data_IF_504917165897
#
_entry.id   IF_504917165897
#
_cell.length_a   1.000
_cell.length_b   1.000
_cell.length_c   1.000
_cell.angle_alpha   90.00
_cell.angle_beta   90.00
_cell.angle_gamma   90.00
#
_symmetry.space_group_name_H-M   'P 1'
#
loop_
_entity.id
_entity.type
_entity.pdbx_description
1 polymer ?
#
# COMPACT_ATOMS: atom_id res chain seq x y z
N UNK A 1 -21.25 -9.16 -8.32
CA UNK A 1 -20.33 -8.91 -7.29
C UNK A 1 -20.92 -8.90 -5.36
N UNK A 2 -19.92 -10.05 -4.91
CA UNK A 2 -20.44 -10.87 -3.87
C UNK A 2 -20.20 -9.06 -2.52
N UNK A 3 -21.68 -9.34 -1.52
CA UNK A 3 -21.51 -8.02 -0.44
C UNK A 3 -20.38 -7.73 0.26
N UNK A 4 -19.21 -9.35 0.37
CA UNK A 4 -18.20 -8.93 0.67
C UNK A 4 -16.53 -8.58 -0.35
N UNK A 5 -16.73 -8.51 -1.34
CA UNK A 5 -15.91 -7.99 -2.40
C UNK A 5 -16.04 -6.36 -2.61
N UNK A 6 -17.53 -6.13 -2.11
CA UNK A 6 -17.80 -4.69 -2.33
C UNK A 6 -17.31 -3.40 -0.49
N UNK A 7 -17.83 -4.45 0.56
CA UNK A 7 -17.07 -4.36 1.43
C UNK A 7 -15.55 -3.97 1.83
N UNK A 8 -14.85 -4.87 0.95
CA UNK A 8 -13.21 -4.26 0.65
C UNK A 8 -12.84 -3.72 -0.23
N UNK A 9 -13.64 -2.96 -1.05
CA UNK A 9 -13.14 -2.61 -1.89
C UNK A 9 -13.46 -0.79 -1.43
N UNK A 10 -14.22 -0.41 -0.81
CA UNK A 10 -14.62 0.42 0.22
C UNK A 10 -13.67 0.31 1.42
N UNK A 11 -13.43 -0.18 1.99
CA UNK A 11 -12.01 -0.22 2.96
C UNK A 11 -11.20 0.90 2.53
N UNK A 12 -10.59 0.04 1.13
CA UNK A 12 -9.67 -0.28 0.81
C UNK A 12 -9.75 1.56 -0.32
N UNK A 13 -10.92 1.84 -0.78
CA UNK A 13 -11.28 3.09 -1.16
C UNK A 13 -11.15 4.32 -0.33
N UNK A 14 -11.76 4.27 0.84
CA UNK A 14 -11.28 4.69 2.40
C UNK A 14 -10.10 4.88 2.12
N UNK A 15 -9.54 4.00 2.57
CA UNK A 15 -7.64 4.48 2.59
C UNK A 15 -7.18 5.64 1.38
N UNK A 16 -7.50 5.30 0.81
CA UNK A 16 -7.21 6.41 -0.31
C UNK A 16 -7.84 7.81 0.26
N UNK A 17 -8.58 7.99 0.42
CA UNK A 17 -9.27 9.12 0.65
C UNK A 17 -8.31 9.88 1.81
N UNK A 18 -8.06 9.07 2.47
CA UNK A 18 -7.32 9.54 3.94
C UNK A 18 -5.68 9.55 3.63
N UNK A 19 -5.13 9.12 2.40
CA UNK A 19 -3.79 9.61 1.88
C UNK A 19 -3.54 11.35 2.11
N UNK A 20 -2.58 11.50 2.85
CA UNK A 20 -2.19 12.55 2.22
C UNK A 20 -1.87 13.17 0.79
N UNK A 21 -2.31 14.26 -0.05
CA UNK A 21 -1.29 14.62 -1.47
C UNK A 21 -0.04 14.74 -1.05
N UNK A 22 0.52 14.99 -2.34
CA UNK A 22 2.10 15.29 -2.19
C UNK A 22 1.97 17.01 -2.04
N UNK A 23 3.36 17.01 -0.82
CA UNK A 23 3.00 18.05 -0.62
C UNK A 23 3.80 19.28 -1.91
N UNK A 24 3.09 20.25 -1.98
CA UNK A 24 3.34 21.51 -2.95
C UNK A 24 4.48 21.84 -3.16
N UNK A 25 5.69 21.75 -2.13
CA UNK A 25 6.85 22.45 -2.36
C UNK A 25 8.00 21.12 -2.62
N UNK A 26 7.28 19.90 -3.27
CA UNK A 26 8.53 18.91 -3.41
C UNK A 26 8.56 19.21 -5.07
N UNK A 27 9.47 18.64 -5.50
CA UNK A 27 9.79 18.71 -6.90
C UNK A 27 8.67 18.02 -7.73
N UNK A 28 8.40 18.68 -8.92
CA UNK A 28 7.63 18.29 -9.72
C UNK A 28 7.12 16.81 -10.08
N UNK A 29 8.57 15.95 -10.50
CA UNK A 29 8.55 14.66 -10.46
C UNK A 29 8.35 13.42 -9.45
N UNK A 30 8.57 14.42 -7.85
CA UNK A 30 8.45 13.82 -6.83
C UNK A 30 6.21 13.55 -6.53
N UNK A 31 6.14 15.04 -6.94
CA UNK A 31 4.55 14.99 -6.60
C UNK A 31 4.11 14.29 -7.83
N UNK A 32 4.61 13.86 -9.31
CA UNK A 32 3.93 13.18 -10.07
C UNK A 32 3.71 11.98 -9.71
N UNK A 33 4.60 11.52 -9.23
CA UNK A 33 5.38 9.90 -8.46
C UNK A 33 4.55 9.53 -7.62
N UNK A 34 4.02 10.45 -6.62
CA UNK A 34 3.19 10.09 -5.37
C UNK A 34 1.40 10.04 -5.39
N UNK A 35 1.13 10.70 -6.32
CA UNK A 35 0.11 10.99 -7.01
C UNK A 35 -0.10 9.77 -7.96
N UNK A 36 0.80 9.43 -9.02
CA UNK A 36 1.19 7.74 -9.69
C UNK A 36 0.91 6.70 -8.51
N UNK A 37 1.71 6.72 -7.36
CA UNK A 37 1.75 5.52 -6.37
C UNK A 37 0.07 5.45 -5.94
N UNK A 38 -0.40 6.82 -5.75
CA UNK A 38 -1.54 6.76 -4.76
C UNK A 38 -3.06 6.23 -5.76
N UNK A 39 -2.61 6.41 -7.12
CA UNK A 39 -4.28 5.91 -7.94
C UNK A 39 -3.90 4.80 -8.43
N UNK A 40 -2.36 4.27 -8.49
CA UNK A 40 -2.28 2.66 -8.60
C UNK A 40 -2.04 2.08 -7.46
N UNK A 41 -1.76 2.17 -5.67
CA UNK A 41 -2.06 1.65 -4.70
C UNK A 41 -1.84 0.38 -4.84
N UNK A 42 -3.09 -0.59 -5.44
CA UNK A 42 -3.52 -1.59 -4.92
C UNK A 42 -3.82 -2.28 -6.42
N UNK A 43 -3.49 -1.48 -7.55
CA UNK A 43 -2.88 -1.84 -8.50
C UNK A 43 -1.84 -3.19 -8.48
N UNK A 44 -1.83 -4.42 -8.59
CA UNK A 44 -0.37 -5.64 -8.53
C UNK A 44 0.49 -5.25 -9.35
N UNK A 45 0.02 -5.04 -10.31
CA UNK A 45 1.34 -4.68 -11.45
C UNK A 45 1.76 -3.44 -10.81
N UNK A 46 1.84 -2.55 -10.02
CA UNK A 46 2.62 -1.12 -9.28
C UNK A 46 3.84 -1.63 -8.97
N UNK A 47 4.86 -1.38 -9.50
CA UNK A 47 6.49 -1.72 -8.68
C UNK A 47 7.37 0.16 -9.99
N UNK A 48 8.51 -0.72 -9.25
CA UNK A 48 8.78 0.84 -9.17
C UNK A 48 9.56 1.06 -10.78
N UNK A 49 9.58 0.15 -11.54
CA UNK A 49 9.72 -0.30 -12.97
C UNK A 49 8.99 0.79 -13.52
N UNK A 50 7.65 0.26 -13.17
CA UNK A 50 6.29 0.57 -13.72
C UNK A 50 6.25 2.06 -13.83
N UNK A 51 6.33 2.17 -12.40
CA UNK A 51 6.37 3.59 -11.97
C UNK A 51 7.50 4.76 -12.87
N UNK A 52 8.74 4.33 -13.27
CA UNK A 52 10.08 5.49 -13.66
C UNK A 52 8.75 5.40 -15.48
N UNK A 53 8.36 3.98 -15.75
CA UNK A 53 8.11 3.79 -17.00
C UNK A 53 6.66 4.62 -17.51
N UNK A 54 5.78 4.66 -16.60
CA UNK A 54 4.30 5.88 -16.54
C UNK A 54 4.41 6.92 -16.00
N UNK A 55 5.43 7.45 -15.57
CA UNK A 55 5.53 8.87 -14.77
C UNK A 55 7.24 9.41 -15.76
N UNK A 56 7.45 8.94 -17.07
CA UNK A 56 8.37 9.37 -17.39
C UNK A 56 9.60 10.18 -16.17
N UNK A 57 9.81 9.24 -15.87
CA UNK A 57 11.12 9.49 -14.28
C UNK A 57 12.42 8.83 -15.15
N UNK A 58 13.32 9.98 -15.15
CA UNK A 58 15.09 9.75 -15.10
C UNK A 58 15.56 8.53 -14.22
N UNK A 59 15.58 7.48 -14.60
CA UNK A 59 16.21 6.87 -13.81
C UNK A 59 17.47 6.03 -12.91
N UNK A 60 18.42 7.56 -12.74
CA UNK A 60 19.49 7.26 -11.96
C UNK A 60 19.22 7.88 -10.53
N UNK A 61 18.20 8.44 -10.16
CA UNK A 61 18.78 9.12 -9.25
C UNK A 61 17.63 9.74 -8.66
N UNK A 62 16.45 8.64 -9.64
CA UNK A 62 14.62 9.62 -8.62
C UNK A 62 14.78 8.88 -7.56
N UNK A 63 14.97 7.34 -7.58
CA UNK A 63 14.64 6.98 -6.18
C UNK A 63 15.01 7.21 -4.50
N UNK A 64 16.85 7.63 -5.21
CA UNK A 64 17.02 8.55 -3.78
C UNK A 64 16.38 10.11 -3.42
N UNK A 65 15.98 10.66 -4.60
CA UNK A 65 15.22 11.99 -4.42
C UNK A 65 13.90 12.14 -4.25
N UNK A 66 13.42 11.18 -4.53
CA UNK A 66 12.17 10.37 -4.06
C UNK A 66 12.20 10.13 -2.39
N UNK A 67 13.20 9.67 -1.97
CA UNK A 67 13.59 9.22 -0.35
C UNK A 67 14.03 10.54 0.08
N UNK A 68 14.86 11.53 -0.25
CA UNK A 68 14.78 12.90 0.10
C UNK A 68 13.84 13.72 0.60
N UNK A 69 12.51 13.76 0.07
CA UNK A 69 11.03 14.64 -0.04
C UNK A 69 10.46 13.74 0.38
N UNK A 70 9.93 12.24 0.50
CA UNK A 70 9.44 11.71 0.86
C UNK A 70 9.39 10.92 2.45
N UNK A 71 11.10 10.62 2.77
CA UNK A 71 11.48 9.76 3.90
C UNK A 71 11.38 8.25 3.58
N UNK A 72 10.60 7.81 2.29
CA UNK A 72 11.47 6.37 2.23
C UNK A 72 11.06 6.18 0.72
N UNK A 73 12.28 5.15 0.44
CA UNK A 73 12.16 4.88 -0.87
C UNK A 73 11.19 4.75 -1.61
N UNK A 74 10.28 4.75 -2.94
CA UNK A 74 9.49 4.14 -3.60
C UNK A 74 8.84 3.26 -3.51
N UNK A 75 9.46 1.79 -3.56
CA UNK A 75 9.49 0.63 -3.03
C UNK A 75 8.98 0.28 -1.44
N UNK A 76 9.14 1.06 -0.77
CA UNK A 76 9.44 0.62 0.70
C UNK A 76 7.98 1.96 1.46
N UNK A 77 7.64 2.46 0.41
CA UNK A 77 6.60 3.72 0.50
C UNK A 77 5.16 2.82 -0.24
N UNK A 78 5.29 2.21 -1.11
CA UNK A 78 4.25 1.27 -1.91
C UNK A 78 4.06 0.50 -0.83
N UNK A 79 4.44 -0.63 -0.14
CA UNK A 79 5.03 -1.52 0.93
C UNK A 79 4.18 -1.05 2.07
N UNK A 80 5.09 -0.15 2.46
CA UNK A 80 4.38 0.50 3.99
C UNK A 80 2.71 0.95 3.57
N UNK A 81 2.16 2.03 2.53
CA UNK A 81 1.19 2.01 2.71
C UNK A 81 -0.19 0.80 2.26
N UNK A 82 0.52 0.01 1.82
CA UNK A 82 -0.51 -1.40 1.23
C UNK A 82 -0.36 -2.24 2.59
N UNK A 83 0.61 -2.80 3.58
CA UNK A 83 0.39 -3.07 5.07
C UNK A 83 -0.97 -1.75 5.85
N UNK A 84 -0.16 -0.34 5.86
CA UNK A 84 -1.54 0.14 6.67
C UNK A 84 -2.95 -0.55 6.66
N UNK A 85 -2.82 -0.15 4.54
CA UNK A 85 -4.09 -0.14 4.40
C UNK A 85 -5.12 -1.87 4.39
N UNK A 86 -4.41 -2.80 4.79
CA UNK A 86 -3.95 -4.53 4.99
C UNK A 86 -4.92 -4.11 6.58
N UNK A 87 -4.06 -3.55 7.63
CA UNK A 87 -4.59 -3.57 8.85
C UNK A 87 -5.75 -2.77 9.20
N UNK A 88 -5.85 -2.14 8.58
CA UNK A 88 -7.21 -1.24 8.68
C UNK A 88 -8.62 -2.34 8.29
N UNK A 89 -7.99 -3.09 7.04
CA UNK A 89 -9.38 -4.34 6.80
C UNK A 89 -8.84 -4.89 7.25
N UNK A 90 -8.15 -5.41 8.08
CA UNK A 90 -8.16 -6.87 8.57
C UNK A 90 -8.39 -6.63 10.07
N UNK A 91 -8.74 -5.40 10.67
CA UNK A 91 -9.47 -4.77 12.02
C UNK A 91 -11.34 -4.26 11.85
N UNK A 92 -11.24 -4.09 10.50
CA UNK A 92 -13.00 -3.61 10.44
C UNK A 92 -13.84 -4.42 9.32
N UNK A 93 -13.16 -5.43 8.69
CA UNK A 93 -13.96 -6.83 8.66
C UNK A 93 -13.08 -8.41 8.37
N UNK A 94 -14.23 -9.65 9.36
CA UNK A 94 -13.70 -10.42 9.32
C UNK A 94 -13.58 -11.39 7.45
N UNK A 95 -13.10 -10.81 6.55
CA UNK A 95 -12.73 -11.77 5.52
C UNK A 95 -11.54 -12.60 5.56
N UNK A 96 -11.37 -13.48 4.55
CA UNK A 96 -9.87 -14.61 4.51
C UNK A 96 -9.22 -13.40 4.54
N UNK A 97 -7.56 -13.55 5.23
CA UNK A 97 -6.26 -13.25 4.77
C UNK A 97 -5.59 -12.95 3.70
N UNK A 98 -6.09 -13.87 2.63
CA UNK A 98 -5.88 -14.06 1.35
C UNK A 98 -6.58 -13.33 0.46
N UNK A 99 -7.91 -12.78 0.39
CA UNK A 99 -8.77 -11.80 0.08
C UNK A 99 -8.17 -10.42 0.21
N UNK A 100 -7.87 -10.02 1.48
CA UNK A 100 -7.26 -9.14 1.73
C UNK A 100 -6.08 -8.82 1.85
N UNK A 101 -5.15 -10.08 1.22
CA UNK A 101 -3.69 -9.87 0.55
C UNK A 101 -3.79 -9.39 -0.96
N UNK A 102 -4.49 -9.71 -1.77
CA UNK A 102 -5.17 -9.42 -3.19
C UNK A 102 -5.67 -7.99 -3.60
N UNK A 103 -6.75 -7.91 -2.64
CA UNK A 103 -7.50 -6.30 -2.58
C UNK A 103 -6.27 -4.93 -2.16
N UNK A 104 -5.34 -5.29 -1.35
CA UNK A 104 -4.45 -4.59 -1.05
C UNK A 104 -3.19 -4.57 -1.84
N UNK A 105 -3.37 -5.07 -3.15
CA UNK A 105 -2.48 -5.14 -4.11
C UNK A 105 -0.91 -6.00 -4.46
N UNK A 106 -1.16 -6.78 -3.60
CA UNK A 106 0.06 -7.83 -3.41
C UNK A 106 -0.62 -9.26 -4.70
N UNK A 107 0.26 -9.85 -5.36
CA UNK A 107 0.25 -10.98 -6.26
C UNK A 107 -0.05 -12.19 -5.51
N UNK A 108 0.24 -12.66 -4.33
CA UNK A 108 0.11 -13.80 -3.77
C UNK A 108 0.48 -13.49 -1.86
N UNK A 109 -0.43 -14.37 -1.14
CA UNK A 109 -0.59 -14.41 -0.14
C UNK A 109 0.95 -14.75 0.46
N UNK A 110 2.25 -15.40 0.23
CA UNK A 110 3.39 -15.81 0.63
C UNK A 110 4.09 -14.66 0.55
N UNK A 111 3.99 -13.51 -0.59
CA UNK A 111 4.41 -12.44 -0.89
C UNK A 111 3.81 -11.33 0.28
N UNK A 112 2.50 -10.89 0.77
CA UNK A 112 1.74 -10.47 1.53
C UNK A 112 2.23 -10.97 3.17
N UNK A 113 1.94 -11.69 3.55
CA UNK A 113 2.66 -12.36 4.76
C UNK A 113 4.37 -12.53 5.44
N UNK A 114 4.58 -12.46 4.22
CA UNK A 114 6.12 -11.83 4.31
C UNK A 114 7.02 -10.58 4.70
N UNK A 115 5.76 -9.40 3.83
CA UNK A 115 5.77 -8.15 3.86
C UNK A 115 5.37 -7.76 5.09
N UNK A 116 4.02 -8.34 5.61
CA UNK A 116 3.04 -7.97 6.91
C UNK A 116 4.27 -8.31 7.93
N UNK A 117 4.83 -9.38 7.84
CA UNK A 117 5.30 -9.83 9.33
C UNK A 117 6.66 -9.25 9.45
N UNK A 118 7.55 -8.58 8.19
CA UNK A 118 8.08 -7.94 8.38
C UNK A 118 8.07 -6.15 9.00
N UNK A 119 6.74 -6.03 8.74
CA UNK A 119 6.53 -4.45 9.35
C UNK A 119 5.22 -4.59 10.45
N UNK A 120 5.47 -5.58 10.96
CA UNK A 120 4.55 -5.27 12.11
C UNK A 120 4.63 -7.15 12.95
N UNK A 121 6.07 -7.68 12.94
CA UNK A 121 6.89 -8.68 13.56
C UNK A 121 6.10 -9.70 13.90
N UNK A 122 4.80 -9.86 13.54
CA UNK A 122 3.46 -10.65 13.42
C UNK A 122 3.17 -11.42 12.00
N UNK A 123 2.26 -12.29 11.65
CA UNK A 123 1.47 -12.86 11.09
C UNK A 123 0.40 -11.87 11.08
N UNK A 124 -0.31 -11.78 9.57
CA UNK A 124 -1.67 -10.79 9.67
C UNK A 124 -2.72 -11.46 9.96
N UNK A 125 -2.49 -13.07 10.93
CA UNK A 125 -3.44 -13.79 11.16
C UNK A 125 -3.15 -13.65 12.73
N UNK A 126 -2.26 -13.89 13.41
CA UNK A 126 -1.80 -13.37 15.09
C UNK A 126 -2.36 -11.94 14.88
N UNK A 127 -1.82 -11.15 14.36
CA UNK A 127 -2.24 -10.16 14.12
C UNK A 127 -3.47 -9.15 14.44
N UNK A 128 -4.31 -9.79 14.03
CA UNK A 128 -6.13 -10.34 13.75
C UNK A 128 -6.66 -10.33 15.21
N UNK A 129 -6.07 -11.38 15.62
CA UNK A 129 -6.77 -12.17 16.92
C UNK A 129 -5.97 -11.28 18.22
N UNK A 130 -5.02 -10.63 18.24
CA UNK A 130 -4.45 -9.75 18.74
C UNK A 130 -5.26 -8.45 19.18
N UNK A 131 -5.49 -8.12 18.43
CA UNK A 131 -6.23 -6.32 17.99
C UNK A 131 -7.64 -7.03 18.62
N UNK A 132 -8.80 -7.66 18.09
CA UNK A 132 -9.59 -8.64 18.65
C UNK A 132 -9.93 -8.85 20.04
N UNK A 133 -8.97 -9.16 20.81
CA UNK A 133 -8.41 -9.44 22.15
C UNK A 133 -8.76 -7.94 23.21
N UNK A 134 -8.19 -7.21 22.50
CA UNK A 134 -8.01 -5.72 23.02
C UNK A 134 -8.85 -4.50 23.12
N UNK A 135 -10.17 -4.99 21.98
CA UNK A 135 -11.26 -4.27 21.91
C UNK A 135 -12.24 -4.40 22.45
#
# INVERSE_FOLDING_TARGET
MNQQQEGILMLVKNYLNDLSPADSNWPENVQIAVSCIHKNLFDASLNVSWLKDKCDINHKVFSARFAQYVGFYPKEYILHHRIKAAKRTLRDIDLPVTRVALAVGFNSLSAFCKAFKREMDMGPSDWREEVEEVA
#
